data_IF_526358817290
#
_entry.id   IF_526358817290
#
_cell.length_a   1.000
_cell.length_b   1.000
_cell.length_c   1.000
_cell.angle_alpha   90.00
_cell.angle_beta   90.00
_cell.angle_gamma   90.00
#
_symmetry.space_group_name_H-M   'P 1'
#
loop_
_entity.id
_entity.type
_entity.pdbx_description
1 polymer ?
#
# COMPACT_ATOMS: atom_id res chain seq x y z
N UNK A 1 -13.09 -10.10 -13.62
CA UNK A 1 -12.84 -8.88 -13.74
C UNK A 1 -11.97 -8.29 -12.93
N UNK A 2 -10.79 -9.05 -12.93
CA UNK A 2 -9.35 -7.83 -13.80
C UNK A 2 -9.52 -6.75 -12.67
N UNK A 3 -8.57 -6.79 -12.03
CA UNK A 3 -7.71 -5.50 -11.66
C UNK A 3 -6.39 -6.22 -11.16
N UNK A 4 -5.58 -5.56 -12.06
CA UNK A 4 -4.59 -5.41 -11.81
C UNK A 4 -3.18 -6.40 -11.62
N UNK A 5 -3.43 -7.25 -12.37
CA UNK A 5 -1.31 -7.67 -12.46
C UNK A 5 -0.92 -6.31 -12.53
N UNK A 6 0.47 -6.39 -12.11
CA UNK A 6 1.41 -5.49 -12.34
C UNK A 6 1.66 -4.38 -11.60
N UNK A 7 1.44 -4.19 -10.36
CA UNK A 7 1.88 -2.85 -10.09
C UNK A 7 3.28 -3.28 -8.49
N UNK A 8 4.03 -2.74 -9.61
CA UNK A 8 5.87 -3.10 -8.67
C UNK A 8 5.93 -1.67 -7.64
N UNK A 9 4.82 -1.68 -7.14
CA UNK A 9 5.13 -0.37 -5.59
C UNK A 9 5.80 -0.62 -5.03
N UNK A 10 7.30 0.30 -4.65
CA UNK A 10 8.28 0.06 -3.97
C UNK A 10 8.22 0.22 -2.53
N UNK A 11 8.37 -1.02 -1.68
CA UNK A 11 7.99 -1.12 -0.71
C UNK A 11 8.07 0.19 0.57
N UNK A 12 9.51 0.63 -0.04
CA UNK A 12 9.85 1.89 0.92
C UNK A 12 8.94 3.26 1.10
N UNK A 13 8.64 3.37 -0.01
CA UNK A 13 7.71 4.39 -1.15
C UNK A 13 6.36 4.39 0.32
N UNK A 14 5.82 2.65 -0.05
CA UNK A 14 4.28 2.48 0.53
C UNK A 14 5.02 2.73 2.19
N UNK A 15 5.96 2.46 2.64
CA UNK A 15 6.18 2.38 4.62
C UNK A 15 6.21 4.11 4.80
N UNK A 16 7.17 4.87 4.18
CA UNK A 16 7.17 5.93 3.89
C UNK A 16 5.65 7.12 4.21
N UNK A 17 4.74 6.63 2.65
CA UNK A 17 3.25 7.39 2.85
C UNK A 17 2.83 7.10 4.19
N UNK A 18 2.74 5.47 4.59
CA UNK A 18 1.75 5.12 5.68
C UNK A 18 2.12 5.38 7.03
N UNK A 19 3.15 5.63 7.14
CA UNK A 19 3.88 6.13 8.53
C UNK A 19 3.36 7.70 8.25
N UNK A 20 3.46 8.70 7.27
CA UNK A 20 3.32 10.23 7.22
C UNK A 20 1.73 10.07 7.04
N UNK A 21 1.06 9.18 6.53
CA UNK A 21 -0.69 9.44 6.72
C UNK A 21 -1.12 9.35 7.81
N UNK A 22 -0.40 8.49 8.74
CA UNK A 22 -0.50 7.81 9.94
C UNK A 22 -1.90 6.83 9.78
N UNK A 23 -2.30 6.22 8.56
CA UNK A 23 -3.57 5.20 8.55
C UNK A 23 -2.97 3.81 8.70
N UNK A 24 -2.18 3.64 8.93
CA UNK A 24 -1.57 2.26 9.84
C UNK A 24 -0.34 2.74 11.09
N UNK A 25 -0.62 2.24 12.67
CA UNK A 25 0.77 2.58 12.86
C UNK A 25 1.56 1.57 13.09
N UNK A 26 3.27 2.02 13.19
CA UNK A 26 4.88 1.46 13.07
C UNK A 26 4.34 0.00 13.66
N UNK A 27 3.91 -0.28 14.45
CA UNK A 27 4.13 -1.75 14.83
C UNK A 27 2.76 -2.74 14.26
N UNK A 28 2.03 -2.28 13.82
CA UNK A 28 0.83 -2.82 12.86
C UNK A 28 1.56 -3.05 11.11
N UNK A 29 2.34 -1.82 10.82
CA UNK A 29 3.33 -2.08 9.75
C UNK A 29 4.19 -2.78 9.90
N UNK A 30 4.96 -3.31 10.81
CA UNK A 30 6.00 -4.02 11.09
C UNK A 30 5.94 -5.46 11.11
N UNK A 31 4.53 -5.52 12.06
CA UNK A 31 3.71 -6.89 11.91
C UNK A 31 2.69 -7.32 10.12
N UNK A 32 2.17 -6.37 9.53
CA UNK A 32 2.14 -6.74 8.36
C UNK A 32 3.08 -6.53 7.20
N UNK A 33 4.33 -6.23 7.17
CA UNK A 33 5.59 -6.32 6.90
C UNK A 33 6.17 -7.52 6.93
N UNK A 34 6.17 -8.31 8.17
CA UNK A 34 6.53 -9.69 8.10
C UNK A 34 5.63 -10.74 7.44
N UNK A 35 4.62 -10.80 8.00
CA UNK A 35 3.17 -11.33 7.17
C UNK A 35 3.21 -11.24 5.77
N UNK A 36 3.39 -9.97 5.26
CA UNK A 36 3.92 -9.96 3.58
C UNK A 36 5.48 -11.01 2.91
N UNK A 37 6.35 -10.61 3.84
CA UNK A 37 7.61 -11.57 3.79
C UNK A 37 6.87 -13.20 3.77
N UNK A 38 6.63 -13.42 4.88
CA UNK A 38 6.30 -14.94 4.98
C UNK A 38 5.18 -15.06 3.96
N UNK A 39 4.16 -14.48 3.57
CA UNK A 39 3.45 -14.97 2.22
C UNK A 39 4.10 -14.42 0.96
N UNK A 40 5.04 -14.14 0.69
CA UNK A 40 5.34 -13.67 -0.23
C UNK A 40 4.65 -12.73 -0.99
N UNK A 41 3.48 -12.08 -0.22
CA UNK A 41 2.53 -10.88 -1.02
C UNK A 41 3.11 -9.67 -0.44
N UNK A 42 2.96 -8.38 -0.95
CA UNK A 42 2.80 -6.91 -1.32
C UNK A 42 1.84 -7.15 0.23
N UNK A 43 2.81 -5.73 1.19
CA UNK A 43 2.45 -5.57 2.02
C UNK A 43 0.93 -4.37 2.32
N UNK A 44 0.96 -3.88 1.11
CA UNK A 44 -0.30 -3.16 0.39
C UNK A 44 -1.18 -4.31 0.45
N UNK A 45 -1.28 -5.36 -0.58
CA UNK A 45 -2.63 -5.80 -0.31
C UNK A 45 -2.72 -6.91 1.13
N UNK A 46 -2.06 -7.35 2.20
CA UNK A 46 -2.22 -7.59 2.96
C UNK A 46 -2.91 -6.69 4.28
N UNK A 47 -2.90 -4.86 4.06
CA UNK A 47 -3.67 -4.11 4.36
C UNK A 47 -4.22 -3.76 4.25
N UNK A 48 -5.07 -4.33 2.51
CA UNK A 48 -5.83 -3.98 2.13
C UNK A 48 -7.10 -5.42 2.73
N UNK A 49 -6.26 -6.71 2.90
CA UNK A 49 -6.65 -8.05 3.01
C UNK A 49 -7.27 -7.84 4.58
N UNK A 50 -6.58 -7.31 5.30
CA UNK A 50 -6.86 -7.11 6.78
C UNK A 50 -7.52 -5.61 6.99
N UNK A 51 -7.99 -5.03 6.20
CA UNK A 51 -9.26 -4.01 6.18
C UNK A 51 -8.43 -3.17 6.90
N UNK A 52 -6.65 -3.06 7.25
CA UNK A 52 -6.22 -1.02 7.45
C UNK A 52 -6.10 -0.45 6.63
N UNK A 53 -6.25 -0.22 5.34
CA UNK A 53 -5.85 0.89 4.34
C UNK A 53 -7.53 0.16 3.45
N UNK A 54 -8.61 1.35 2.58
CA UNK A 54 -9.12 1.26 2.15
C UNK A 54 -9.02 0.83 0.49
N UNK A 55 -9.18 0.31 -0.77
CA UNK A 55 -8.66 0.38 -2.04
C UNK A 55 -9.10 2.00 -2.61
N UNK A 56 -9.48 2.90 -1.68
CA UNK A 56 -9.00 4.68 -1.94
C UNK A 56 -7.95 4.84 -1.28
N UNK A 57 -7.55 4.38 -0.51
CA UNK A 57 -6.33 4.68 0.66
C UNK A 57 -5.06 3.89 -0.43
N UNK A 58 -5.59 3.11 -0.86
CA UNK A 58 -4.15 2.01 -1.98
C UNK A 58 -3.97 2.85 -3.47
N UNK A 59 -4.70 3.26 -3.65
CA UNK A 59 -5.23 3.94 -5.37
C UNK A 59 -4.12 5.53 -4.93
N UNK A 60 -4.71 6.09 -3.88
CA UNK A 60 -3.91 7.40 -3.54
C UNK A 60 -2.53 7.52 -3.44
N UNK A 61 -2.16 6.48 -2.25
CA UNK A 61 -0.56 5.87 -2.45
C UNK A 61 0.05 5.54 -3.53
N UNK A 62 -0.67 4.57 -4.68
CA UNK A 62 -0.23 4.22 -5.92
C UNK A 62 0.15 5.41 -6.82
N UNK A 63 -0.83 6.39 -6.86
CA UNK A 63 -1.10 7.71 -7.52
C UNK A 63 0.32 8.29 -7.19
N UNK A 64 0.28 8.70 -5.97
CA UNK A 64 1.59 9.57 -5.30
C UNK A 64 2.71 9.03 -5.41
N UNK A 65 3.08 7.29 -5.07
CA UNK A 65 4.39 6.60 -5.72
C UNK A 65 4.65 6.58 -7.12
N UNK A 66 3.58 6.60 -8.44
CA UNK A 66 4.22 6.77 -9.54
C UNK A 66 4.16 8.22 -9.86
N UNK A 67 4.25 9.57 -8.76
CA UNK A 67 4.61 10.64 -9.18
C UNK A 67 4.28 11.06 -10.29
N UNK A 68 2.73 11.07 -10.41
CA UNK A 68 1.71 11.41 -11.71
C UNK A 68 0.84 11.97 -10.81
N UNK A 69 0.95 13.58 -11.07
CA UNK A 69 -0.33 14.30 -10.89
C UNK A 69 -1.40 13.83 -11.02
N UNK A 70 -2.66 13.58 -10.22
CA UNK A 70 -3.85 12.97 -10.72
C UNK A 70 -4.67 13.92 -11.17
N UNK A 71 -4.33 14.22 -12.15
CA UNK A 71 -5.09 14.71 -13.39
C UNK A 71 -6.41 14.28 -13.71
N UNK A 72 -7.23 14.52 -12.76
CA UNK A 72 -9.43 14.30 -13.18
C UNK A 72 -8.87 15.09 -14.39
N UNK A 73 -9.32 14.47 -15.83
CA UNK A 73 -10.09 15.09 -16.80
C UNK A 73 -10.90 14.14 -16.71
#
# INVERSE_FOLDING_TARGET
MLYYKLMQMNEEQLKKFILESGLVSKADFEEVSKKAEEKKQKVGNILLSEGKISEADLKRIEAHVLGIPFVRR
#
